data_IF_514963878642
#
_entry.id   IF_514963878642
#
_cell.length_a   1.000
_cell.length_b   1.000
_cell.length_c   1.000
_cell.angle_alpha   90.00
_cell.angle_beta   90.00
_cell.angle_gamma   90.00
#
_symmetry.space_group_name_H-M   'P 1'
#
loop_
_entity.id
_entity.type
_entity.pdbx_description
1 polymer ?
#
# COMPACT_ATOMS: atom_id res chain seq x y z
N UNK A 1 2.88 -0.44 -33.42
CA UNK A 1 3.69 -0.04 -32.50
C UNK A 1 2.70 -0.84 -31.21
N UNK A 2 3.35 -1.52 -30.29
CA UNK A 2 2.64 -1.99 -28.76
C UNK A 2 2.79 -0.82 -28.36
N UNK A 3 2.28 -0.10 -27.76
CA UNK A 3 2.45 0.80 -26.47
C UNK A 3 2.88 -0.20 -25.38
N UNK A 4 4.47 0.34 -25.12
CA UNK A 4 4.54 -0.51 -23.90
C UNK A 4 3.65 0.28 -22.93
N UNK A 5 2.31 -0.62 -22.03
CA UNK A 5 1.41 -0.06 -21.37
C UNK A 5 2.56 -0.01 -20.03
N UNK A 6 2.98 1.30 -19.69
CA UNK A 6 3.81 1.67 -18.35
C UNK A 6 2.65 0.96 -17.35
N UNK A 7 3.26 0.15 -16.76
CA UNK A 7 2.24 -0.16 -15.38
C UNK A 7 1.51 0.51 -14.24
N UNK A 8 0.39 1.19 -15.10
CA UNK A 8 0.03 2.46 -14.03
C UNK A 8 -0.20 2.05 -12.84
N UNK A 9 0.41 2.64 -11.97
CA UNK A 9 0.28 2.20 -10.62
C UNK A 9 -1.35 2.26 -9.87
N UNK A 10 -1.46 1.60 -9.30
CA UNK A 10 -2.95 1.96 -8.64
C UNK A 10 -3.38 2.04 -7.36
N UNK A 11 -4.07 2.86 -6.56
CA UNK A 11 -4.44 2.74 -5.70
C UNK A 11 -3.94 0.84 -4.51
N UNK A 12 -3.47 1.29 -3.23
CA UNK A 12 -3.20 -0.02 -2.57
C UNK A 12 -1.95 -0.41 -2.72
N UNK A 13 -2.04 -0.33 -4.00
CA UNK A 13 -0.04 -1.34 -4.58
C UNK A 13 0.89 -0.63 -3.80
N UNK A 14 2.03 -1.40 -3.46
CA UNK A 14 2.62 -1.67 -2.55
C UNK A 14 3.99 -1.31 -3.43
N UNK A 15 5.07 -0.30 -3.70
CA UNK A 15 5.50 0.23 -4.17
C UNK A 15 7.34 0.27 -3.08
N UNK A 16 8.46 0.03 -4.07
CA UNK A 16 9.91 0.63 -3.71
C UNK A 16 10.37 1.88 -4.22
N UNK A 17 11.04 2.77 -3.27
CA UNK A 17 12.42 3.43 -3.97
C UNK A 17 13.55 3.30 -3.36
N UNK A 18 14.37 3.01 -4.49
CA UNK A 18 15.67 3.02 -4.28
C UNK A 18 16.48 4.25 -4.07
N UNK A 19 16.81 4.68 -2.50
CA UNK A 19 17.67 6.06 -2.86
C UNK A 19 19.22 6.25 -3.47
N UNK A 20 19.52 7.37 -3.29
CA UNK A 20 21.05 7.34 -4.02
C UNK A 20 22.29 6.47 -3.26
N UNK A 21 22.15 6.41 -2.01
CA UNK A 21 22.53 5.41 -0.74
C UNK A 21 22.52 3.90 -1.23
N UNK A 22 21.77 3.38 -2.16
CA UNK A 22 21.37 2.41 -2.21
C UNK A 22 20.33 1.76 -1.38
N UNK A 23 19.76 2.30 -0.25
CA UNK A 23 18.31 2.33 0.75
C UNK A 23 17.62 2.15 0.21
N UNK A 24 16.79 1.08 0.47
CA UNK A 24 15.31 0.93 -0.30
C UNK A 24 13.94 1.40 0.53
N UNK A 25 13.17 2.13 0.51
CA UNK A 25 11.94 2.43 1.05
C UNK A 25 10.90 1.78 0.34
N UNK A 26 10.14 1.57 0.99
CA UNK A 26 8.51 0.40 0.93
C UNK A 26 7.71 1.61 1.66
N UNK A 27 6.71 1.60 0.51
CA UNK A 27 5.08 2.41 1.14
C UNK A 27 3.73 1.92 0.26
N UNK A 28 3.14 2.54 0.23
CA UNK A 28 1.56 2.18 -0.07
C UNK A 28 1.41 3.36 -0.99
N UNK A 29 0.78 3.00 -1.96
CA UNK A 29 -0.11 4.35 -2.72
C UNK A 29 -1.09 4.76 -2.36
N UNK A 30 -1.58 5.94 -1.87
CA UNK A 30 -2.71 6.24 -0.89
C UNK A 30 -3.67 7.07 -1.73
N UNK A 31 -3.24 7.53 -3.19
CA UNK A 31 -3.71 8.34 -3.78
C UNK A 31 -3.03 7.86 -5.87
N UNK A 32 -3.93 8.17 -6.18
CA UNK A 32 -3.53 8.46 -7.86
C UNK A 32 -4.22 9.69 -8.69
N UNK A 33 -3.60 9.60 -9.61
CA UNK A 33 -4.30 10.95 -10.64
C UNK A 33 -5.75 10.48 -11.17
N UNK A 34 -6.60 11.59 -10.84
CA UNK A 34 -7.62 11.33 -11.85
C UNK A 34 -7.95 12.02 -12.04
N UNK A 35 -8.36 12.83 -13.24
CA UNK A 35 -9.19 13.48 -14.29
C UNK A 35 -10.40 13.96 -13.71
N UNK A 36 -10.44 15.29 -13.29
CA UNK A 36 -11.75 15.71 -12.85
C UNK A 36 -12.52 16.42 -13.96
N UNK A 37 -13.80 15.96 -14.58
CA UNK A 37 -14.36 16.51 -15.49
C UNK A 37 -14.45 18.18 -14.83
N UNK A 38 -14.02 18.99 -14.00
CA UNK A 38 -14.65 19.67 -13.57
C UNK A 38 -13.89 21.27 -14.11
N UNK A 39 -12.94 21.12 -15.20
CA UNK A 39 -12.11 22.29 -15.56
C UNK A 39 -12.87 23.49 -16.64
N UNK A 40 -14.36 23.05 -16.21
CA UNK A 40 -15.12 23.82 -17.34
C UNK A 40 -15.65 25.31 -16.44
N UNK A 41 -15.03 25.88 -15.94
CA UNK A 41 -15.81 27.04 -15.43
C UNK A 41 -14.19 27.94 -15.27
N UNK A 42 -14.43 28.74 -16.43
CA UNK A 42 -13.44 29.97 -16.70
C UNK A 42 -13.25 31.03 -15.09
N UNK A 43 -11.73 30.63 -14.80
CA UNK A 43 -11.43 31.26 -13.72
C UNK A 43 -9.76 31.36 -13.81
N UNK A 44 -9.50 32.37 -14.76
CA UNK A 44 -7.81 32.40 -14.63
C UNK A 44 -7.25 32.79 -13.51
N UNK A 45 -6.93 31.95 -12.62
CA UNK A 45 -6.18 31.92 -11.33
C UNK A 45 -5.20 31.21 -11.41
N UNK A 46 -3.95 31.50 -11.64
CA UNK A 46 -2.45 31.60 -11.39
C UNK A 46 -2.59 30.72 -9.84
N UNK A 47 -3.31 29.88 -9.43
CA UNK A 47 -2.62 29.55 -8.11
C UNK A 47 -1.73 28.05 -7.72
N UNK A 48 -1.01 28.10 -8.65
CA UNK A 48 0.31 26.38 -8.86
C UNK A 48 0.33 26.62 -7.33
N UNK A 49 -0.16 26.18 -6.58
CA UNK A 49 -0.25 26.06 -4.93
C UNK A 49 -0.95 25.08 -4.06
N UNK A 50 -1.60 24.22 -4.93
CA UNK A 50 -2.63 23.39 -3.92
C UNK A 50 -1.13 22.01 -4.12
N UNK A 51 -0.45 21.79 -3.09
CA UNK A 51 0.20 21.06 -2.66
C UNK A 51 -0.68 19.96 -2.06
N UNK A 52 -1.87 19.87 -2.38
CA UNK A 52 -2.59 18.44 -2.08
C UNK A 52 -3.15 18.09 -3.70
N UNK A 53 -3.19 18.62 -5.09
CA UNK A 53 -3.74 18.18 -6.16
C UNK A 53 -2.13 16.91 -6.84
N UNK A 54 -2.70 16.38 -7.18
CA UNK A 54 -1.76 14.88 -8.39
C UNK A 54 -1.71 15.78 -9.43
N UNK A 55 -0.23 16.02 -9.90
CA UNK A 55 -0.50 16.26 -11.64
C UNK A 55 -0.14 14.69 -12.02
N UNK A 56 -0.59 15.03 -13.36
CA UNK A 56 -0.85 13.53 -14.36
C UNK A 56 0.36 13.04 -14.37
N UNK A 57 0.37 11.81 -13.93
CA UNK A 57 1.67 10.85 -13.58
C UNK A 57 2.25 10.62 -12.40
N UNK A 58 1.27 11.41 -11.73
CA UNK A 58 1.81 11.62 -10.39
C UNK A 58 1.33 11.04 -9.09
N UNK A 59 1.82 10.24 -8.47
CA UNK A 59 0.64 9.38 -7.11
C UNK A 59 1.11 10.16 -5.87
N UNK A 60 0.63 9.76 -4.92
CA UNK A 60 1.03 10.06 -3.44
C UNK A 60 1.60 8.53 -2.73
N UNK A 61 2.21 8.66 -1.95
CA UNK A 61 3.02 7.36 -1.12
C UNK A 61 3.15 7.50 -0.20
N UNK A 62 2.27 6.63 0.79
CA UNK A 62 2.35 6.43 2.29
C UNK A 62 3.68 5.33 2.99
N UNK A 63 4.70 5.90 3.31
CA UNK A 63 5.94 5.21 3.41
C UNK A 63 5.91 4.20 4.91
N UNK A 64 6.40 3.23 4.96
CA UNK A 64 6.68 2.48 6.06
C UNK A 64 8.24 2.83 6.55
N UNK A 65 8.03 2.41 7.70
CA UNK A 65 7.36 1.97 9.12
C UNK A 65 7.03 3.51 9.50
N UNK A 66 7.03 4.73 9.88
CA UNK A 66 6.93 6.01 9.93
C UNK A 66 6.81 7.10 9.02
N UNK A 67 6.63 6.73 8.04
CA UNK A 67 7.07 8.12 6.93
C UNK A 67 5.55 9.09 6.40
N UNK A 68 5.81 9.75 6.67
CA UNK A 68 5.35 10.86 6.24
C UNK A 68 5.02 10.66 4.35
N UNK A 69 3.47 10.85 4.14
CA UNK A 69 2.72 11.05 2.52
C UNK A 69 3.79 11.82 1.84
N UNK A 70 4.36 11.24 0.74
CA UNK A 70 4.71 12.04 -0.38
C UNK A 70 4.57 11.93 -1.97
N UNK A 71 4.53 12.63 -2.56
CA UNK A 71 3.62 12.84 -3.87
C UNK A 71 5.46 12.16 -4.90
N UNK A 72 4.85 11.39 -6.00
CA UNK A 72 6.24 10.70 -6.89
C UNK A 72 5.70 10.81 -7.65
N UNK A 73 7.01 10.85 -9.05
CA UNK A 73 6.05 10.54 -10.75
C UNK A 73 6.54 8.62 -10.57
N UNK A 74 5.44 7.93 -10.94
CA UNK A 74 5.02 6.76 -11.22
C UNK A 74 6.20 5.89 -11.48
N UNK A 75 7.34 6.34 -12.91
CA UNK A 75 8.05 5.82 -13.21
C UNK A 75 9.41 5.45 -12.06
N UNK A 76 8.99 6.35 -11.05
CA UNK A 76 10.13 6.69 -10.17
C UNK A 76 10.07 5.42 -9.10
N UNK A 77 9.00 4.26 -9.29
CA UNK A 77 8.54 3.84 -8.06
C UNK A 77 8.65 2.76 -8.48
N UNK A 78 9.16 1.53 -7.94
CA UNK A 78 9.19 0.00 -8.56
C UNK A 78 7.69 -1.11 -7.95
N UNK A 79 7.01 -1.36 -9.06
CA UNK A 79 5.95 -1.76 -8.51
C UNK A 79 6.31 -3.28 -7.64
N UNK A 80 6.29 -3.41 -5.89
CA UNK A 80 6.44 -4.67 -5.22
C UNK A 80 5.13 -5.71 -5.22
N UNK A 81 4.17 -4.98 -5.03
CA UNK A 81 3.28 -6.12 -4.61
C UNK A 81 1.67 -5.32 -5.61
N UNK A 82 0.50 -5.68 -6.02
CA UNK A 82 -0.46 -5.50 -6.85
C UNK A 82 -1.38 -6.14 -5.40
N UNK A 83 -2.62 -4.84 -5.18
CA UNK A 83 -3.50 -5.44 -3.91
C UNK A 83 -4.62 -5.44 -4.58
N UNK A 84 -4.33 -6.56 -5.19
CA UNK A 84 -5.62 -7.69 -6.05
C UNK A 84 -7.34 -7.47 -5.21
N UNK A 85 -7.92 -7.85 -5.27
CA UNK A 85 -9.65 -8.28 -5.03
C UNK A 85 -9.87 -9.45 -5.65
N UNK A 86 -10.94 -10.16 -5.19
CA UNK A 86 -11.36 -11.11 -6.11
C UNK A 86 -12.46 -9.99 -7.20
N UNK A 87 -12.30 -11.00 -8.46
CA UNK A 87 -13.75 -10.20 -9.29
C UNK A 87 -12.71 -8.86 -9.56
N UNK A 88 -11.53 -8.82 -9.86
CA UNK A 88 -10.59 -7.49 -10.47
C UNK A 88 -10.24 -8.47 -12.18
N UNK A 89 -10.39 -8.06 -13.12
CA UNK A 89 -10.08 -8.19 -14.57
C UNK A 89 -8.45 -7.75 -14.88
N UNK A 90 -7.53 -9.25 -15.07
CA UNK A 90 -6.68 -8.93 -15.22
C UNK A 90 -6.04 -10.04 -16.41
N UNK A 91 -4.56 -9.35 -16.60
CA UNK A 91 -4.37 -10.15 -18.00
C UNK A 91 -2.51 -10.05 -17.75
N UNK A 92 -2.11 -11.32 -18.31
CA UNK A 92 -0.78 -12.36 -17.94
C UNK A 92 0.04 -10.72 -18.29
N UNK A 93 1.15 -9.79 -17.82
CA UNK A 93 2.03 -9.46 -18.65
C UNK A 93 2.76 -10.14 -19.75
N UNK A 94 3.39 -11.63 -19.43
CA UNK A 94 3.83 -12.08 -21.05
C UNK A 94 2.46 -12.40 -22.12
N UNK A 95 1.38 -12.34 -21.60
CA UNK A 95 0.47 -12.65 -22.58
C UNK A 95 -0.81 -11.82 -22.53
N UNK A 96 -0.57 -10.24 -22.78
CA UNK A 96 -1.92 -9.22 -22.22
C UNK A 96 -3.19 -9.51 -23.02
N UNK A 97 -2.99 -10.37 -24.40
CA UNK A 97 -4.07 -11.00 -24.62
C UNK A 97 -4.90 -11.39 -24.40
N UNK A 98 -4.53 -12.35 -22.30
CA UNK A 98 -5.49 -13.26 -21.96
C UNK A 98 -5.78 -12.57 -20.70
N UNK A 99 -7.00 -12.13 -20.71
CA UNK A 99 -7.74 -11.75 -20.43
C UNK A 99 -8.56 -12.37 -19.10
N UNK A 100 -8.30 -12.31 -17.76
CA UNK A 100 -9.59 -13.03 -17.09
C UNK A 100 -9.79 -12.51 -15.74
N UNK A 101 -10.64 -12.96 -14.64
CA UNK A 101 -11.12 -12.67 -13.18
C UNK A 101 -10.62 -13.25 -12.25
N UNK A 102 -10.22 -12.64 -11.14
CA UNK A 102 -9.49 -13.89 -9.90
C UNK A 102 -10.91 -13.94 -9.11
N UNK A 103 -10.45 -15.72 -9.12
CA UNK A 103 -11.49 -16.12 -8.41
C UNK A 103 -10.93 -16.72 -7.29
N UNK A 104 -9.94 -16.62 -6.84
CA UNK A 104 -9.44 -17.42 -5.42
C UNK A 104 -8.22 -16.60 -5.40
N UNK A 105 -7.75 -16.10 -4.08
CA UNK A 105 -6.12 -15.78 -3.75
C UNK A 105 -6.10 -16.10 -2.67
N UNK A 106 -4.35 -16.28 -2.63
CA UNK A 106 -3.57 -16.68 -1.41
C UNK A 106 -2.22 -15.86 -0.95
N UNK A 107 -2.63 -15.34 0.35
CA UNK A 107 -1.65 -14.37 0.39
C UNK A 107 -0.98 -14.95 1.40
N UNK A 108 0.65 -14.59 1.30
CA UNK A 108 1.33 -14.74 2.27
C UNK A 108 2.27 -13.72 2.81
N UNK A 109 3.38 -13.83 3.82
CA UNK A 109 4.38 -12.51 4.29
C UNK A 109 5.03 -12.97 5.08
N UNK A 110 5.81 -12.15 5.93
CA UNK A 110 7.11 -11.84 6.79
C UNK A 110 6.23 -11.38 8.06
N UNK A 111 6.68 -11.94 9.25
CA UNK A 111 6.04 -11.27 10.26
C UNK A 111 7.14 -11.11 11.50
N UNK A 112 7.04 -9.99 11.27
CA UNK A 112 7.94 -9.14 12.96
C UNK A 112 7.51 -9.26 13.90
N UNK A 113 8.44 -9.39 15.08
CA UNK A 113 7.43 -9.75 16.11
C UNK A 113 8.31 -8.80 17.17
N UNK A 114 7.62 -7.91 17.97
CA UNK A 114 7.94 -7.11 18.99
C UNK A 114 8.53 -7.39 19.89
N UNK A 115 9.32 -7.03 20.94
CA UNK A 115 9.75 -5.64 20.58
C UNK A 115 10.54 -4.89 19.80
N UNK A 116 11.46 -6.05 19.49
CA UNK A 116 12.67 -5.63 18.70
C UNK A 116 12.44 -5.80 16.99
N UNK A 117 11.22 -5.87 16.85
CA UNK A 117 10.73 -6.15 15.42
C UNK A 117 11.82 -7.25 14.38
N UNK A 118 12.05 -8.01 15.02
CA UNK A 118 13.25 -9.03 14.40
C UNK A 118 12.30 -9.87 13.57
N UNK A 119 12.34 -9.81 12.26
CA UNK A 119 11.81 -10.93 11.58
C UNK A 119 12.18 -12.27 12.08
N UNK A 120 10.72 -12.81 12.81
CA UNK A 120 10.65 -14.40 13.69
C UNK A 120 10.15 -15.74 12.71
N UNK A 121 8.85 -14.70 11.68
CA UNK A 121 8.55 -16.04 10.66
C UNK A 121 8.64 -15.48 9.40
N UNK A 122 9.16 -16.28 8.63
CA UNK A 122 9.23 -16.16 7.00
C UNK A 122 7.93 -16.99 6.14
N UNK A 123 7.09 -16.39 5.13
CA UNK A 123 6.53 -16.79 4.43
C UNK A 123 5.35 -17.30 4.90
N UNK A 124 5.01 -16.69 5.74
CA UNK A 124 3.55 -17.60 6.37
C UNK A 124 2.02 -17.01 5.73
N UNK A 125 1.82 -18.27 5.93
CA UNK A 125 0.22 -18.16 5.15
C UNK A 125 -0.68 -17.48 5.92
N UNK A 126 -1.52 -16.48 5.08
CA UNK A 126 -2.18 -15.51 6.11
C UNK A 126 -3.46 -16.05 6.73
N UNK A 127 -3.86 -17.79 6.31
CA UNK A 127 -4.64 -18.46 6.49
C UNK A 127 -4.88 -18.81 8.02
N UNK A 128 -2.98 -18.78 8.69
CA UNK A 128 -2.65 -19.41 9.68
C UNK A 128 -2.66 -18.10 10.88
N UNK A 129 -2.81 -16.87 10.87
CA UNK A 129 -2.49 -15.45 11.39
C UNK A 129 -4.43 -15.32 12.14
N UNK A 130 -4.55 -14.58 13.26
CA UNK A 130 -5.34 -13.89 13.78
C UNK A 130 -4.62 -12.20 14.12
N UNK A 131 -5.91 -11.47 13.86
CA UNK A 131 -5.92 -10.05 14.67
C UNK A 131 -5.33 -10.39 16.29
N UNK A 132 -4.46 -9.49 16.55
CA UNK A 132 -4.28 -9.02 17.68
C UNK A 132 -5.49 -7.80 18.11
N UNK A 133 -5.87 -8.51 19.60
CA UNK A 133 -7.46 -7.54 19.87
C UNK A 133 -6.76 -6.30 20.38
N UNK A 134 -8.05 -5.35 19.89
CA UNK A 134 -7.75 -4.08 20.23
C UNK A 134 -8.05 -3.79 21.53
N UNK A 135 -7.30 -2.66 22.38
CA UNK A 135 -7.57 -2.54 23.77
C UNK A 135 -9.01 -1.61 23.60
N UNK A 136 -9.59 -2.21 24.63
CA UNK A 136 -11.36 -1.74 25.14
C UNK A 136 -12.35 -2.21 24.03
N UNK A 137 -11.72 -3.58 23.44
CA UNK A 137 -12.44 -4.73 22.73
C UNK A 137 -13.30 -5.53 23.74
N UNK A 138 -12.99 -5.56 24.71
CA UNK A 138 -13.06 -6.54 25.74
C UNK A 138 -12.64 -7.71 25.75
N UNK A 139 -11.04 -7.33 25.97
CA UNK A 139 -10.11 -8.42 25.51
C UNK A 139 -10.37 -9.23 27.12
N UNK A 140 -10.29 -10.76 27.38
CA UNK A 140 -9.62 -11.87 28.17
C UNK A 140 -8.47 -11.46 28.74
N UNK A 141 -8.35 -12.21 29.67
CA UNK A 141 -7.27 -12.01 30.33
C UNK A 141 -5.90 -13.08 29.82
N UNK A 142 -5.12 -12.63 30.06
CA UNK A 142 -3.68 -13.21 29.39
C UNK A 142 -3.56 -13.05 27.43
N UNK A 143 -5.07 -12.20 26.94
CA UNK A 143 -4.76 -11.95 25.65
C UNK A 143 -3.78 -10.87 25.38
N UNK A 144 -3.12 -10.79 24.24
CA UNK A 144 -2.24 -9.80 23.41
C UNK A 144 -3.23 -8.79 23.33
N UNK A 145 -2.67 -7.52 23.91
CA UNK A 145 -3.46 -6.36 23.20
C UNK A 145 -2.58 -5.68 22.69
N UNK A 146 -3.57 -4.96 21.12
CA UNK A 146 -2.78 -3.58 20.94
C UNK A 146 -3.69 -2.56 20.96
N UNK A 147 -2.62 -1.54 21.62
CA UNK A 147 -2.72 0.22 21.66
C UNK A 147 -1.83 1.12 20.74
N UNK A 148 -2.76 1.67 19.56
CA UNK A 148 -1.60 2.85 18.58
C UNK A 148 -0.92 1.22 18.16
N UNK A 149 0.58 1.64 18.77
CA UNK A 149 1.78 1.13 18.10
C UNK A 149 2.39 0.00 19.56
N UNK A 150 1.60 -0.22 20.15
CA UNK A 150 1.96 -0.75 21.48
C UNK A 150 1.39 -2.13 21.72
N UNK A 151 1.96 -2.80 21.68
CA UNK A 151 1.68 -4.59 22.00
C UNK A 151 1.88 -4.93 23.51
N UNK A 152 1.02 -5.53 24.04
CA UNK A 152 0.86 -5.58 25.84
C UNK A 152 0.17 -6.70 26.27
N UNK A 153 0.14 -6.90 26.99
CA UNK A 153 -1.03 -7.93 28.04
C UNK A 153 -2.13 -7.38 29.06
N UNK A 154 -3.32 -7.62 29.09
CA UNK A 154 -4.00 -7.28 30.46
C UNK A 154 -3.45 -8.64 31.41
N UNK A 155 -3.34 -7.98 32.56
CA UNK A 155 -2.72 -8.46 33.86
C UNK A 155 -4.24 -7.86 34.85
N UNK A 156 -4.55 -8.61 35.84
CA UNK A 156 -5.13 -7.92 36.84
C UNK A 156 -4.32 -7.54 37.97
N UNK A 157 -5.26 -6.69 38.67
CA UNK A 157 -4.41 -5.95 39.72
C UNK A 157 -4.97 -6.50 41.16
#
# INVERSE_FOLDING_TARGET
MAETIADRLEQDDTVAIVRRNGSVRVGVISKVFEETESDSSDSESDDDHDESKLKQGQVQVDWYPAGKSTKHVEDKLILLDRSLLLGEAVSLRSEPQKVGFITNMHVRGDIAVLPKRQLVFSNVDFDRIKFVTEYGAGAEESTKILYDSWVGNVEEC
#
